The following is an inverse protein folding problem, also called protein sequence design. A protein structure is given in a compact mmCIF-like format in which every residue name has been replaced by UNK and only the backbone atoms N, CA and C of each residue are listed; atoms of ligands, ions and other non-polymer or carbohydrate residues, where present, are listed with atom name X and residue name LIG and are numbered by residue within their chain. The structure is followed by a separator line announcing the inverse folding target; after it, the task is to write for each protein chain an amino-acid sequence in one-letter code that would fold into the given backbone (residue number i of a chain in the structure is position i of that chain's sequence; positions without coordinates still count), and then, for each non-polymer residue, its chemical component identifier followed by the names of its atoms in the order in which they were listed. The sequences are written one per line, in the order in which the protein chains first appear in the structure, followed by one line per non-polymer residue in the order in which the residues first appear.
data_IF_823775625329
#
_entry.id   IF_823775625329
#
_cell.length_a   1.000
_cell.length_b   1.000
_cell.length_c   1.000
_cell.angle_alpha   90.00
_cell.angle_beta   90.00
_cell.angle_gamma   90.00
#
_symmetry.space_group_name_H-M   'P 1'
#
loop_
_entity.id
_entity.type
_entity.pdbx_description
1 polymer ?
#
# COMPACT_ATOMS: atom_id res chain seq x y z
N UNK A 1 -2.56 -7.44 8.29
CA UNK A 1 -2.71 -6.82 7.14
C UNK A 1 -3.14 -7.61 6.23
N UNK A 2 -4.44 -7.49 5.47
CA UNK A 2 -4.58 -7.68 4.10
C UNK A 2 -3.88 -7.55 3.05
N UNK A 3 -3.42 -8.14 1.86
CA UNK A 3 -2.89 -7.07 0.85
C UNK A 3 -3.08 -8.36 -0.19
N UNK A 4 -3.12 -7.98 -1.37
CA UNK A 4 -3.17 -8.60 -2.44
C UNK A 4 -2.26 -9.54 -2.22
N UNK A 5 -3.05 -11.05 -3.18
CA UNK A 5 -1.69 -12.03 -3.02
C UNK A 5 -0.59 -11.68 -4.27
N UNK A 6 -1.36 -11.40 -4.97
CA UNK A 6 -0.72 -11.12 -6.86
C UNK A 6 0.17 -9.83 -6.46
N UNK A 7 0.35 -8.89 -5.53
CA UNK A 7 1.07 -7.86 -5.58
C UNK A 7 2.90 -8.49 -5.32
N UNK A 8 3.05 -7.33 -6.58
CA UNK A 8 4.26 -7.22 -7.17
C UNK A 8 5.23 -6.07 -6.43
N UNK A 9 6.14 -6.04 -6.28
CA UNK A 9 7.18 -4.60 -6.32
C UNK A 9 7.26 -3.83 -7.02
N UNK A 10 7.36 -2.26 -7.29
CA UNK A 10 7.12 -1.42 -7.64
C UNK A 10 5.73 -1.15 -8.52
N UNK A 11 5.05 -1.86 -8.26
CA UNK A 11 3.23 -1.88 -8.80
C UNK A 11 2.60 -0.71 -7.99
N UNK A 12 1.72 0.40 -8.73
CA UNK A 12 0.82 1.02 -8.24
C UNK A 12 -0.66 0.14 -6.94
N UNK A 13 -0.59 0.97 -6.44
CA UNK A 13 -1.58 0.58 -4.90
C UNK A 13 -2.18 1.18 -3.92
N UNK A 14 -3.39 1.14 -4.27
CA UNK A 14 -4.66 1.61 -3.49
C UNK A 14 -4.12 1.23 -1.46
N UNK A 15 -3.69 2.08 -1.06
CA UNK A 15 -3.98 2.15 0.67
C UNK A 15 -5.48 2.77 0.82
N UNK A 16 -6.18 1.38 1.48
CA UNK A 16 -7.29 1.40 2.23
C UNK A 16 -7.20 1.33 3.90
N UNK A 17 -8.31 1.94 4.51
CA UNK A 17 -8.17 1.21 5.85
C UNK A 17 -9.10 -0.05 5.87
N UNK A 18 -9.80 -0.35 6.99
CA UNK A 18 -10.32 -1.82 7.11
C UNK A 18 -11.73 -1.53 6.90
N UNK A 19 -12.64 -0.38 6.56
CA UNK A 19 -13.54 -0.40 6.23
C UNK A 19 -13.77 0.02 4.47
N UNK A 20 -12.58 -0.65 3.59
CA UNK A 20 -12.46 -0.04 2.38
C UNK A 20 -12.20 0.89 1.85
N UNK A 21 -12.29 2.62 2.22
CA UNK A 21 -11.84 3.69 2.50
C UNK A 21 -10.67 3.74 2.12
N UNK A 22 -10.19 4.55 0.45
CA UNK A 22 -9.38 4.69 0.03
C UNK A 22 -8.05 5.93 0.97
N UNK A 23 -7.24 5.71 1.36
CA UNK A 23 -6.88 6.61 2.32
C UNK A 23 -5.43 7.78 1.13
N UNK A 24 -5.02 6.84 0.79
CA UNK A 24 -3.86 7.59 -0.92
C UNK A 24 -3.77 6.56 -1.89
N UNK A 25 -2.78 6.76 -2.94
CA UNK A 25 -2.45 6.51 -4.20
C UNK A 25 -1.07 5.72 -3.82
N UNK A 26 -0.20 5.21 -4.08
CA UNK A 26 1.19 4.58 -4.00
C UNK A 26 2.08 3.59 -4.77
N UNK A 27 2.83 3.59 -4.56
CA UNK A 27 4.19 2.56 -5.20
C UNK A 27 4.44 1.41 -4.29
N UNK A 28 4.02 0.45 -4.21
CA UNK A 28 5.04 -0.61 -3.69
C UNK A 28 6.70 -0.98 -3.38
N UNK A 29 6.66 -1.22 -2.61
CA UNK A 29 8.61 -1.44 -2.57
C UNK A 29 8.45 -2.94 -2.26
N UNK A 30 7.26 -3.66 -1.89
CA UNK A 30 7.42 -5.09 -1.60
C UNK A 30 6.57 -5.62 -2.01
N UNK A 31 6.65 -7.30 -2.16
CA UNK A 31 5.81 -8.23 -2.53
C UNK A 31 5.00 -8.54 -1.41
N UNK A 32 3.64 -9.42 -1.82
CA UNK A 32 2.63 -9.84 -0.57
C UNK A 32 3.31 -10.24 0.59
N UNK A 33 4.40 -11.56 -0.01
CA UNK A 33 4.59 -12.62 1.68
C UNK A 33 5.68 -10.92 2.43
N UNK A 34 6.72 -10.34 1.82
CA UNK A 34 7.27 -9.29 2.86
C UNK A 34 6.37 -8.67 3.00
N UNK A 35 5.74 -7.86 2.58
CA UNK A 35 4.60 -7.23 3.39
C UNK A 35 4.17 -7.42 4.23
N UNK A 36 3.93 -9.02 4.77
CA UNK A 36 3.07 -9.71 5.90
C UNK A 36 4.26 -10.15 6.79
N UNK A 37 5.49 -10.32 6.17
CA UNK A 37 6.66 -10.85 6.94
C UNK A 37 7.47 -9.39 7.90
N UNK A 38 7.57 -9.08 7.16
CA UNK A 38 8.14 -7.73 7.98
C UNK A 38 7.48 -6.84 8.89
N UNK A 39 8.12 -6.27 9.69
CA UNK A 39 7.61 -5.33 10.81
C UNK A 39 8.19 -3.91 11.01
N UNK A 40 9.36 -3.71 10.34
CA UNK A 40 9.96 -2.79 9.81
C UNK A 40 10.21 -2.09 8.30
N UNK A 41 10.51 -1.28 7.95
CA UNK A 41 10.84 -0.95 6.25
C UNK A 41 9.26 0.31 6.06
N UNK A 42 9.83 0.27 4.65
CA UNK A 42 8.82 1.74 4.14
C UNK A 42 8.13 0.75 3.01
N UNK A 43 6.82 0.34 3.44
CA UNK A 43 5.98 -0.71 1.99
C UNK A 43 5.74 -0.16 1.20
N UNK A 44 5.20 1.41 1.10
CA UNK A 44 4.70 2.04 0.13
C UNK A 44 5.42 3.35 0.06
N UNK A 45 5.66 3.82 -1.02
CA UNK A 45 6.02 5.59 -1.08
C UNK A 45 4.30 5.85 -1.82
N UNK A 46 4.47 6.99 -0.64
CA UNK A 46 2.69 7.31 -1.80
C UNK A 46 3.10 8.78 -2.28
N UNK A 47 2.08 9.03 -3.21
CA UNK A 47 2.50 9.78 -4.47
C UNK A 47 1.28 11.01 -4.52
N UNK A 48 0.09 10.21 -4.00
CA UNK A 48 -1.49 11.57 -3.33
C UNK A 48 -1.85 10.62 -2.20
N UNK A 49 -2.33 11.52 -0.90
CA UNK A 49 -3.01 11.33 0.07
C UNK A 49 -4.60 11.82 -0.56
N UNK A 50 -5.05 10.82 -0.11
CA UNK A 50 -7.10 11.15 -0.90
C UNK A 50 -7.78 12.56 0.23
N UNK A 51 -7.06 12.78 1.34
CA UNK A 51 -7.74 14.16 2.08
C UNK A 51 -6.56 15.38 1.63
N UNK A 52 -5.37 14.97 0.28
CA UNK A 52 -4.88 16.27 -0.49
C UNK A 52 -5.53 16.45 -1.72
N UNK A 53 -6.68 16.12 -2.22
CA UNK A 53 -7.57 16.83 -3.14
C UNK A 53 -8.70 17.96 -2.37
N UNK A 54 -7.87 18.72 -2.27
CA UNK A 54 -8.77 19.94 -1.98
C UNK A 54 -8.74 21.20 -2.91
#
# INVERSE_FOLDING_TARGET
IGVDPELRPEEEVLVVDKKDRLLAVGRSFFNAIEMQSFKIGVAVKVRHGAADSE
#
